data_IF_324731947966
#
_entry.id   IF_324731947966
#
_cell.length_a   1.000
_cell.length_b   1.000
_cell.length_c   1.000
_cell.angle_alpha   90.00
_cell.angle_beta   90.00
_cell.angle_gamma   90.00
#
_symmetry.space_group_name_H-M   'P 1'
#
loop_
_entity.id
_entity.type
_entity.pdbx_description
1 polymer ?
#
# COMPACT_ATOMS: atom_id res chain seq x y z
N UNK A 1 -7.30 34.65 63.53
CA UNK A 1 -8.45 34.85 62.40
C UNK A 1 -8.43 34.23 62.33
N UNK A 2 -9.89 33.39 62.12
CA UNK A 2 -10.45 32.21 61.60
C UNK A 2 -10.77 32.00 59.98
N UNK A 3 -10.02 31.54 58.49
CA UNK A 3 -10.53 31.31 57.82
C UNK A 3 -11.63 30.20 57.45
N UNK A 4 -13.35 29.95 56.86
CA UNK A 4 -14.14 29.47 56.71
C UNK A 4 -13.66 28.67 55.64
N UNK A 5 -13.79 26.77 56.21
CA UNK A 5 -13.58 25.65 55.33
C UNK A 5 -15.11 26.05 54.06
N UNK A 6 -14.62 25.88 53.02
CA UNK A 6 -15.62 25.53 51.83
C UNK A 6 -15.60 23.75 51.54
N UNK A 7 -16.81 23.34 51.90
CA UNK A 7 -17.52 22.07 51.82
C UNK A 7 -17.87 21.85 50.01
N UNK A 8 -16.66 20.72 49.70
CA UNK A 8 -17.17 20.70 49.08
C UNK A 8 -17.94 19.43 48.56
N UNK A 9 -19.27 19.33 47.71
CA UNK A 9 -19.82 18.53 47.69
C UNK A 9 -19.66 17.56 46.59
N UNK A 10 -19.42 16.42 46.75
CA UNK A 10 -19.16 15.34 45.92
C UNK A 10 -20.44 14.60 45.24
N UNK A 11 -20.80 14.80 43.95
CA UNK A 11 -21.75 14.25 43.53
C UNK A 11 -21.56 12.57 42.87
N UNK A 12 -21.70 11.82 43.50
CA UNK A 12 -21.32 10.54 42.47
C UNK A 12 -22.40 10.20 41.69
N UNK A 13 -22.03 10.14 41.01
CA UNK A 13 -22.50 9.33 39.56
C UNK A 13 -22.30 8.59 39.54
N UNK A 14 -22.98 7.45 40.33
CA UNK A 14 -23.25 5.49 39.86
C UNK A 14 -23.57 5.77 38.34
N UNK A 15 -22.36 5.39 37.74
CA UNK A 15 -22.73 4.56 36.41
C UNK A 15 -23.10 3.10 36.02
N UNK A 16 -24.07 2.57 35.82
CA UNK A 16 -24.62 1.25 35.63
C UNK A 16 -23.66 0.43 34.41
N UNK A 17 -22.61 -0.57 35.00
CA UNK A 17 -22.47 -1.24 34.66
C UNK A 17 -23.11 -1.89 33.50
N UNK A 18 -22.93 -1.60 32.12
CA UNK A 18 -23.28 -1.84 30.76
C UNK A 18 -22.35 -3.08 30.74
N UNK A 19 -23.47 -4.63 30.64
CA UNK A 19 -22.67 -5.72 29.79
C UNK A 19 -21.52 -6.03 29.33
N UNK A 20 -20.75 -6.80 29.06
CA UNK A 20 -19.96 -7.02 27.53
C UNK A 20 -20.82 -7.01 26.31
N UNK A 21 -20.98 -6.85 25.80
CA UNK A 21 -21.62 -6.68 24.62
C UNK A 21 -21.02 -8.07 23.87
N UNK A 22 -21.41 -8.74 23.76
CA UNK A 22 -21.01 -10.15 23.15
C UNK A 22 -20.81 -9.81 21.82
N UNK A 23 -19.78 -9.79 20.98
CA UNK A 23 -19.72 -9.49 19.62
C UNK A 23 -20.73 -10.53 18.88
N UNK A 24 -21.49 -10.33 18.77
CA UNK A 24 -22.89 -10.41 17.66
C UNK A 24 -21.59 -11.66 16.35
N UNK A 25 -21.54 -13.15 16.04
CA UNK A 25 -20.83 -13.29 14.88
C UNK A 25 -21.96 -13.08 13.90
N UNK A 26 -21.29 -12.14 12.79
CA UNK A 26 -21.72 -11.57 12.02
C UNK A 26 -22.25 -12.64 10.88
N UNK A 27 -23.46 -13.63 11.06
CA UNK A 27 -24.17 -13.81 10.21
C UNK A 27 -24.13 -13.69 8.79
N UNK A 28 -23.14 -14.12 7.96
CA UNK A 28 -23.08 -13.33 6.25
C UNK A 28 -24.43 -12.80 5.78
N UNK A 29 -25.33 -12.22 6.58
CA UNK A 29 -26.53 -12.33 4.92
C UNK A 29 -26.17 -11.61 3.71
N UNK A 30 -26.14 -11.66 3.21
CA UNK A 30 -26.31 -11.38 1.60
C UNK A 30 -26.65 -10.27 1.71
N UNK A 31 -25.53 -8.82 1.31
CA UNK A 31 -26.36 -7.66 1.56
C UNK A 31 -27.43 -7.61 0.09
N UNK A 32 -28.55 -6.96 0.53
CA UNK A 32 -29.44 -6.95 -0.86
C UNK A 32 -29.02 -6.39 -2.06
N UNK A 33 -28.40 -5.14 -2.18
CA UNK A 33 -27.48 -4.86 -3.37
C UNK A 33 -26.58 -5.92 -3.88
N UNK A 34 -25.94 -7.19 -3.57
CA UNK A 34 -25.13 -8.09 -4.30
C UNK A 34 -26.53 -9.06 -4.98
N UNK A 35 -27.62 -9.24 -3.88
CA UNK A 35 -28.15 -10.14 -5.03
C UNK A 35 -28.66 -9.25 -6.58
N UNK A 36 -29.32 -8.04 -6.24
CA UNK A 36 -29.98 -7.27 -7.44
C UNK A 36 -28.76 -7.28 -8.55
N UNK A 37 -27.11 -6.83 -7.75
CA UNK A 37 -26.33 -6.77 -8.94
C UNK A 37 -26.08 -8.14 -10.02
N UNK A 38 -26.21 -9.54 -8.57
CA UNK A 38 -26.18 -11.08 -9.37
C UNK A 38 -27.39 -11.37 -10.39
N UNK A 39 -28.61 -10.53 -10.14
CA UNK A 39 -29.83 -10.75 -10.86
C UNK A 39 -29.22 -9.92 -12.29
N UNK A 40 -29.08 -9.04 -12.07
CA UNK A 40 -29.01 -8.18 -13.00
C UNK A 40 -27.48 -8.65 -14.19
N UNK A 41 -26.81 -9.36 -13.95
CA UNK A 41 -25.51 -9.80 -14.83
C UNK A 41 -26.34 -10.53 -15.47
N UNK A 42 -27.37 -12.01 -14.72
CA UNK A 42 -27.63 -12.72 -15.73
C UNK A 42 -28.98 -12.23 -16.58
N UNK A 43 -29.42 -11.23 -16.30
CA UNK A 43 -30.58 -10.70 -17.55
C UNK A 43 -29.48 -10.09 -18.40
N UNK A 44 -28.66 -9.25 -18.29
CA UNK A 44 -27.97 -9.15 -19.35
C UNK A 44 -26.54 -9.99 -20.33
N UNK A 45 -27.23 -11.24 -20.03
CA UNK A 45 -26.34 -12.22 -20.47
C UNK A 45 -27.58 -13.36 -21.02
N UNK A 46 -28.69 -13.05 -20.83
CA UNK A 46 -29.96 -13.17 -21.76
C UNK A 46 -30.33 -15.05 -21.16
N UNK A 47 -30.01 -15.58 -20.67
CA UNK A 47 -29.94 -16.88 -19.63
C UNK A 47 -28.36 -17.89 -20.24
N UNK A 48 -27.68 -16.89 -21.00
CA UNK A 48 -26.33 -18.19 -21.45
C UNK A 48 -25.80 -18.46 -19.86
N UNK A 49 -25.35 -19.47 -19.95
CA UNK A 49 -24.51 -20.13 -19.16
C UNK A 49 -23.06 -19.43 -18.61
N UNK A 50 -22.91 -19.42 -17.82
CA UNK A 50 -21.46 -18.79 -16.73
C UNK A 50 -20.70 -19.74 -16.44
N UNK A 51 -21.30 -20.28 -15.13
CA UNK A 51 -20.67 -21.52 -14.51
C UNK A 51 -20.81 -22.84 -15.05
N UNK A 52 -21.85 -22.95 -15.66
CA UNK A 52 -21.74 -24.21 -16.86
C UNK A 52 -21.35 -24.10 -18.41
N UNK A 53 -20.69 -23.38 -18.86
CA UNK A 53 -20.37 -22.66 -19.91
C UNK A 53 -19.08 -23.58 -20.17
N UNK A 54 -18.16 -24.54 -19.02
CA UNK A 54 -17.12 -25.21 -19.32
C UNK A 54 -17.13 -25.90 -18.13
N UNK A 55 -16.28 -27.57 -18.21
CA UNK A 55 -16.77 -28.39 -17.53
C UNK A 55 -15.88 -28.34 -16.34
N UNK A 56 -14.99 -27.33 -15.83
CA UNK A 56 -14.53 -27.06 -14.65
C UNK A 56 -14.25 -25.74 -13.93
N UNK A 57 -14.86 -24.78 -14.41
CA UNK A 57 -15.27 -23.72 -13.60
C UNK A 57 -15.77 -23.57 -12.10
N UNK A 58 -17.21 -24.78 -11.91
CA UNK A 58 -17.66 -25.19 -10.92
C UNK A 58 -16.68 -26.18 -9.59
N UNK A 59 -15.95 -26.77 -10.31
CA UNK A 59 -15.13 -27.57 -9.49
C UNK A 59 -14.24 -26.46 -9.17
N UNK A 60 -13.29 -25.52 -10.08
CA UNK A 60 -12.05 -24.62 -9.28
C UNK A 60 -12.58 -24.08 -8.58
N UNK A 61 -14.12 -23.43 -8.32
CA UNK A 61 -14.30 -22.69 -7.38
C UNK A 61 -14.62 -23.71 -6.08
N UNK A 62 -15.06 -24.58 -6.11
CA UNK A 62 -15.08 -25.82 -4.80
C UNK A 62 -13.95 -26.32 -4.11
N UNK A 63 -12.84 -26.67 -5.09
CA UNK A 63 -11.92 -26.93 -4.50
C UNK A 63 -10.89 -25.39 -3.63
N UNK A 64 -11.12 -24.12 -4.32
CA UNK A 64 -10.92 -23.00 -3.75
C UNK A 64 -11.62 -22.69 -2.20
N UNK A 65 -12.81 -23.10 -2.57
CA UNK A 65 -13.83 -23.02 -1.03
C UNK A 65 -13.46 -23.30 -0.13
N UNK A 66 -12.53 -25.37 -0.15
CA UNK A 66 -12.48 -25.87 0.89
C UNK A 66 -11.26 -25.35 1.29
N UNK A 67 -10.19 -25.03 0.62
CA UNK A 67 -9.00 -24.38 0.89
C UNK A 67 -9.12 -22.72 1.50
N UNK A 68 -10.32 -22.68 1.82
CA UNK A 68 -10.30 -20.69 1.86
C UNK A 68 -9.23 -20.70 3.33
N UNK A 69 -9.14 -21.65 4.10
CA UNK A 69 -8.09 -21.47 5.47
C UNK A 69 -6.85 -21.46 5.19
N UNK A 70 -6.13 -21.66 3.79
CA UNK A 70 -5.14 -20.77 3.11
C UNK A 70 -4.91 -19.38 2.85
N UNK A 71 -6.42 -18.85 3.37
CA UNK A 71 -6.69 -17.36 2.98
C UNK A 71 -7.44 -16.73 4.74
N UNK A 72 -7.01 -17.38 5.58
CA UNK A 72 -7.36 -17.32 6.87
C UNK A 72 -8.98 -16.79 7.39
N UNK A 73 -9.41 -18.05 6.17
CA UNK A 73 -11.13 -18.33 6.06
C UNK A 73 -11.77 -19.18 6.69
N UNK A 74 -12.82 -19.12 7.56
CA UNK A 74 -13.56 -20.68 7.52
C UNK A 74 -14.22 -21.40 6.33
N UNK A 75 -13.78 -22.41 5.80
CA UNK A 75 -13.94 -23.24 4.92
C UNK A 75 -16.02 -23.64 5.45
N UNK A 76 -16.23 -23.65 6.65
CA UNK A 76 -17.59 -23.84 7.05
C UNK A 76 -18.63 -22.49 6.87
N UNK A 77 -18.10 -21.50 6.30
CA UNK A 77 -19.15 -20.33 5.73
C UNK A 77 -19.46 -20.17 4.45
N UNK A 78 -18.56 -21.52 3.65
CA UNK A 78 -19.26 -21.78 2.72
C UNK A 78 -20.29 -22.82 2.15
N UNK A 79 -21.17 -22.81 1.66
CA UNK A 79 -22.12 -24.20 1.55
C UNK A 79 -21.95 -25.26 0.58
N UNK A 80 -20.44 -25.64 0.84
CA UNK A 80 -19.81 -26.39 -0.33
C UNK A 80 -20.66 -27.38 -0.55
N UNK A 81 -21.44 -28.20 0.53
CA UNK A 81 -22.34 -29.60 0.03
C UNK A 81 -23.41 -29.17 -0.69
N UNK A 82 -24.26 -28.20 -0.38
CA UNK A 82 -24.61 -27.36 -1.15
C UNK A 82 -24.77 -26.93 -2.56
N UNK A 83 -23.52 -26.68 -2.88
CA UNK A 83 -23.42 -26.29 -4.27
C UNK A 83 -22.81 -27.47 -5.15
N UNK A 84 -22.42 -28.38 -4.32
CA UNK A 84 -21.79 -30.04 -5.09
C UNK A 84 -23.18 -30.46 -6.18
N UNK A 85 -24.57 -30.14 -4.57
CA UNK A 85 -25.81 -30.70 -5.14
C UNK A 85 -26.31 -30.08 -6.27
N UNK A 86 -26.33 -28.65 -6.04
CA UNK A 86 -26.95 -27.90 -6.92
C UNK A 86 -25.99 -28.12 -8.87
N UNK A 87 -24.57 -28.60 -8.73
CA UNK A 87 -23.95 -28.27 -9.73
C UNK A 87 -24.28 -30.02 -10.44
N UNK A 88 -24.56 -31.31 -9.48
CA UNK A 88 -25.20 -32.66 -10.18
C UNK A 88 -26.60 -32.65 -10.50
N UNK A 89 -27.19 -31.43 -9.98
CA UNK A 89 -29.22 -31.42 -10.38
C UNK A 89 -28.53 -30.57 -11.71
N UNK A 90 -27.87 -29.66 -11.69
CA UNK A 90 -27.80 -28.84 -13.12
C UNK A 90 -27.16 -29.81 -14.61
N UNK A 91 -26.38 -30.38 -14.30
CA UNK A 91 -25.89 -31.15 -15.13
C UNK A 91 -26.57 -32.26 -16.04
N UNK A 92 -28.05 -32.30 -15.42
CA UNK A 92 -29.16 -33.42 -15.68
C UNK A 92 -30.56 -33.35 -15.64
N UNK A 93 -30.63 -32.05 -14.84
CA UNK A 93 -32.09 -31.45 -14.42
C UNK A 93 -32.33 -30.48 -15.21
N UNK A 94 -33.90 -29.75 -14.73
CA UNK A 94 -34.35 -28.11 -15.63
C UNK A 94 -33.17 -27.61 -15.87
N UNK A 95 -33.87 -26.80 -17.00
CA UNK A 95 -33.53 -24.75 -17.05
C UNK A 95 -33.68 -24.89 -15.82
N UNK A 96 -34.28 -24.61 -14.68
CA UNK A 96 -34.68 -23.95 -13.50
C UNK A 96 -33.45 -24.73 -12.70
N UNK A 97 -33.02 -26.08 -12.72
CA UNK A 97 -32.08 -26.14 -11.89
C UNK A 97 -30.80 -25.51 -12.35
N UNK A 98 -30.41 -25.00 -13.76
CA UNK A 98 -29.07 -24.70 -14.09
C UNK A 98 -29.43 -23.00 -13.35
N UNK A 99 -30.26 -22.40 -14.00
CA UNK A 99 -30.65 -21.65 -13.00
C UNK A 99 -30.12 -21.24 -11.88
N UNK A 100 -30.75 -21.92 -10.75
CA UNK A 100 -30.57 -21.68 -9.47
C UNK A 100 -29.02 -22.25 -8.73
N UNK A 101 -28.78 -23.15 -9.97
CA UNK A 101 -27.28 -23.50 -9.44
C UNK A 101 -26.51 -21.90 -10.28
N UNK A 102 -26.69 -21.96 -11.07
CA UNK A 102 -25.95 -20.56 -12.02
C UNK A 102 -25.60 -19.07 -10.67
N UNK A 103 -26.75 -19.12 -10.35
CA UNK A 103 -27.35 -17.98 -9.09
C UNK A 103 -26.35 -18.28 -7.53
N UNK A 104 -26.41 -19.48 -7.58
CA UNK A 104 -25.96 -20.03 -5.96
C UNK A 104 -24.14 -19.55 -6.11
N UNK A 105 -23.81 -20.22 -7.11
CA UNK A 105 -22.06 -20.10 -7.68
C UNK A 105 -21.92 -18.92 -7.58
N UNK A 106 -22.44 -18.10 -8.20
CA UNK A 106 -22.35 -16.62 -8.04
C UNK A 106 -22.31 -15.63 -6.79
N UNK A 107 -23.55 -16.47 -6.41
CA UNK A 107 -23.44 -15.67 -4.99
C UNK A 107 -22.37 -15.76 -4.12
N UNK A 108 -21.76 -17.48 -3.71
CA UNK A 108 -20.87 -17.64 -3.19
C UNK A 108 -19.34 -17.35 -3.77
N UNK A 109 -18.79 -17.34 -4.91
CA UNK A 109 -17.90 -16.45 -5.37
C UNK A 109 -17.89 -15.50 -5.06
N UNK A 110 -19.01 -14.61 -5.30
CA UNK A 110 -18.62 -12.63 -4.96
C UNK A 110 -18.69 -12.52 -3.47
N UNK A 111 -18.95 -13.41 -2.65
CA UNK A 111 -19.47 -13.54 -1.51
C UNK A 111 -17.41 -14.09 -0.69
N UNK A 112 -16.80 -15.21 -0.87
CA UNK A 112 -15.74 -16.03 -0.94
C UNK A 112 -14.25 -14.44 -1.91
N UNK A 113 -14.90 -14.01 -2.80
CA UNK A 113 -13.61 -12.69 -3.62
C UNK A 113 -14.04 -11.34 -2.63
N UNK A 114 -14.77 -11.05 -1.95
CA UNK A 114 -15.08 -9.85 -0.97
C UNK A 114 -14.43 -10.32 0.57
N UNK A 115 -14.52 -11.64 0.60
CA UNK A 115 -14.05 -11.87 2.05
C UNK A 115 -12.36 -12.00 1.96
N UNK A 116 -11.82 -12.72 0.72
CA UNK A 116 -10.68 -12.77 0.53
C UNK A 116 -9.72 -11.20 0.28
N UNK A 117 -10.79 -10.56 0.03
CA UNK A 117 -10.58 -8.99 -0.46
C UNK A 117 -9.99 -7.98 0.74
N UNK A 118 -10.51 -8.53 1.52
CA UNK A 118 -10.76 -7.81 2.76
C UNK A 118 -9.39 -7.24 3.24
N UNK A 119 -9.30 -5.89 3.52
CA UNK A 119 -8.05 -5.61 4.30
C UNK A 119 -7.74 -6.23 5.37
N UNK A 120 -6.48 -6.38 5.99
CA UNK A 120 -5.89 -6.90 7.07
C UNK A 120 -5.20 -5.76 7.88
N UNK A 121 -5.16 -5.10 8.83
CA UNK A 121 -4.80 -4.25 9.35
C UNK A 121 -2.93 -4.82 9.27
N UNK A 122 -2.33 -4.73 8.66
CA UNK A 122 -0.88 -5.01 8.73
C UNK A 122 -0.20 -3.17 8.14
N UNK A 123 -0.72 -2.41 8.98
CA UNK A 123 0.22 -0.68 9.42
C UNK A 123 0.04 -0.15 7.94
N UNK A 124 -0.43 -0.35 7.08
CA UNK A 124 -0.86 0.10 5.81
C UNK A 124 -1.44 2.08 6.57
N UNK A 125 -0.85 3.30 6.23
CA UNK A 125 -1.47 4.57 6.24
C UNK A 125 -2.09 5.21 5.08
N UNK A 126 -3.08 5.03 4.75
CA UNK A 126 -3.80 5.55 4.02
C UNK A 126 -4.15 7.14 4.37
N UNK A 127 -2.53 8.12 3.11
CA UNK A 127 -2.61 9.40 3.27
C UNK A 127 -3.71 10.23 2.65
N UNK A 128 -4.49 9.28 1.42
CA UNK A 128 -5.30 9.56 0.57
C UNK A 128 -6.83 8.43 0.28
N UNK A 129 -7.90 8.97 1.02
CA UNK A 129 -8.93 7.94 0.91
C UNK A 129 -9.22 7.45 -0.76
N UNK A 130 -8.79 7.75 -1.67
CA UNK A 130 -8.98 7.30 -3.05
C UNK A 130 -7.58 6.37 -3.43
N UNK A 131 -6.39 6.24 -2.50
CA UNK A 131 -5.85 5.12 -2.42
C UNK A 131 -6.08 3.61 -1.68
N UNK A 132 -7.25 4.12 -0.99
CA UNK A 132 -7.75 3.08 -0.22
C UNK A 132 -8.32 2.09 -1.41
N UNK A 133 -8.07 0.39 -1.22
CA UNK A 133 -8.93 -0.79 -1.87
C UNK A 133 -10.39 -0.60 -1.85
N UNK A 134 -11.36 -0.67 -2.92
CA UNK A 134 -12.57 -0.58 -2.69
C UNK A 134 -12.83 -1.98 -2.64
N UNK A 135 -13.99 -1.98 -2.12
CA UNK A 135 -15.22 -3.21 -1.99
C UNK A 135 -15.14 -3.96 -3.17
N UNK A 136 -15.01 -5.03 -3.03
CA UNK A 136 -15.88 -6.08 -4.12
C UNK A 136 -16.51 -5.43 -4.64
N UNK A 137 -17.25 -4.97 -5.67
CA UNK A 137 -18.32 -5.53 -6.56
C UNK A 137 -18.99 -6.74 -7.37
N UNK A 138 -20.43 -7.01 -7.14
CA UNK A 138 -19.96 -8.55 -7.39
C UNK A 138 -20.85 -7.84 -9.25
N UNK A 139 -21.19 -7.34 -9.54
CA UNK A 139 -21.53 -6.47 -11.29
C UNK A 139 -20.11 -6.43 -11.79
N UNK A 140 -18.91 -5.96 -11.24
CA UNK A 140 -17.89 -5.80 -11.92
C UNK A 140 -16.77 -7.06 -12.15
N UNK A 141 -16.84 -7.49 -10.96
CA UNK A 141 -15.94 -9.35 -10.49
C UNK A 141 -16.94 -9.99 -11.84
N UNK A 142 -17.94 -10.37 -11.87
CA UNK A 142 -18.94 -11.10 -12.50
C UNK A 142 -18.21 -10.81 -13.98
N UNK A 143 -18.82 -9.77 -14.51
CA UNK A 143 -18.67 -9.18 -15.70
C UNK A 143 -17.13 -9.22 -16.05
N UNK A 144 -16.05 -9.24 -15.45
CA UNK A 144 -14.28 -9.31 -15.72
C UNK A 144 -14.27 -10.61 -15.49
N UNK A 145 -14.89 -11.72 -14.86
CA UNK A 145 -14.38 -12.85 -14.88
C UNK A 145 -15.21 -13.12 -16.32
N UNK A 146 -16.67 -12.93 -16.79
CA UNK A 146 -17.27 -13.54 -17.81
C UNK A 146 -16.33 -12.92 -19.15
N UNK A 147 -15.55 -12.05 -19.28
CA UNK A 147 -14.58 -12.01 -20.53
C UNK A 147 -13.49 -12.74 -20.00
N UNK A 148 -12.99 -13.10 -19.29
CA UNK A 148 -12.12 -14.18 -19.38
C UNK A 148 -11.69 -15.18 -20.33
N UNK A 149 -10.35 -15.63 -20.95
CA UNK A 149 -10.47 -16.45 -21.68
C UNK A 149 -10.59 -18.19 -20.91
N UNK A 150 -10.75 -18.39 -19.96
CA UNK A 150 -11.36 -19.22 -19.37
C UNK A 150 -11.81 -18.87 -17.70
N UNK A 151 -12.62 -19.21 -17.29
CA UNK A 151 -13.32 -19.01 -16.19
C UNK A 151 -12.48 -20.04 -14.72
N UNK A 152 -12.61 -21.13 -15.66
CA UNK A 152 -11.78 -21.83 -14.45
C UNK A 152 -10.51 -20.86 -13.64
N UNK A 153 -9.68 -20.71 -14.74
CA UNK A 153 -8.35 -20.11 -14.90
C UNK A 153 -8.35 -19.34 -13.99
N UNK A 154 -9.17 -18.51 -14.14
CA UNK A 154 -9.70 -16.98 -13.69
C UNK A 154 -9.93 -17.27 -11.70
N UNK A 155 -10.79 -18.03 -11.64
CA UNK A 155 -10.94 -18.56 -10.44
C UNK A 155 -9.81 -19.13 -9.62
N UNK A 156 -9.02 -20.13 -10.14
CA UNK A 156 -7.66 -20.84 -9.55
C UNK A 156 -6.64 -19.80 -9.56
N UNK A 157 -6.27 -18.78 -10.30
CA UNK A 157 -5.46 -17.67 -10.44
C UNK A 157 -5.61 -16.60 -9.40
N UNK A 158 -7.05 -16.63 -9.01
CA UNK A 158 -7.81 -15.84 -8.24
C UNK A 158 -7.29 -14.11 -8.65
N UNK A 159 -7.92 -13.58 -10.52
CA UNK A 159 -7.52 -12.88 -10.96
C UNK A 159 -8.28 -11.62 -10.80
N UNK A 160 -9.18 -11.31 -9.94
CA UNK A 160 -9.61 -10.78 -9.13
C UNK A 160 -8.31 -9.79 -8.13
N UNK A 161 -7.19 -10.29 -7.64
CA UNK A 161 -6.40 -9.90 -6.69
C UNK A 161 -4.77 -9.55 -7.28
N UNK A 162 -4.41 -9.18 -6.86
CA UNK A 162 -2.97 -8.41 -7.04
C UNK A 162 -2.06 -9.66 -7.39
N UNK A 163 -1.58 -9.63 -8.62
CA UNK A 163 -0.68 -11.05 -8.62
C UNK A 163 -0.27 -11.15 -7.47
N UNK A 164 0.22 -10.78 -6.51
CA UNK A 164 1.42 -10.99 -5.29
C UNK A 164 0.54 -12.31 -4.38
N UNK A 165 -0.43 -11.94 -4.63
CA UNK A 165 -1.60 -12.72 -3.53
C UNK A 165 -1.40 -14.19 -3.87
N UNK A 166 -2.10 -14.55 -5.00
CA UNK A 166 -1.72 -15.92 -5.42
C UNK A 166 -0.92 -16.82 -5.51
N UNK A 167 -0.19 -15.74 -6.06
CA UNK A 167 1.69 -16.03 -5.68
C UNK A 167 2.04 -17.02 -4.26
N UNK A 168 1.89 -16.39 -3.66
CA UNK A 168 1.77 -15.99 -1.97
C UNK A 168 1.56 -17.48 -1.29
N UNK A 169 0.15 -17.01 -1.70
CA UNK A 169 -0.80 -18.59 -1.61
C UNK A 169 -0.36 -19.74 -2.05
N UNK A 170 -0.20 -19.94 -3.53
CA UNK A 170 0.46 -21.17 -3.56
C UNK A 170 1.43 -21.65 -3.18
N UNK A 171 2.48 -20.69 -2.96
CA UNK A 171 3.59 -20.86 -1.91
C UNK A 171 3.41 -21.36 -0.29
N UNK A 172 2.15 -20.54 -0.22
CA UNK A 172 1.87 -20.86 1.81
C UNK A 172 1.28 -22.79 1.69
N UNK A 173 0.51 -22.76 0.76
CA UNK A 173 -0.19 -24.02 -0.15
C UNK A 173 1.43 -25.17 0.01
N UNK A 174 2.22 -25.19 -0.57
CA UNK A 174 3.30 -25.78 -1.06
C UNK A 174 4.06 -26.19 0.59
N UNK A 175 4.37 -24.97 1.13
CA UNK A 175 4.98 -24.88 2.43
C UNK A 175 4.55 -25.67 3.61
N UNK A 176 3.19 -25.56 3.36
CA UNK A 176 2.12 -26.31 4.13
C UNK A 176 2.06 -27.61 4.04
N UNK A 177 2.45 -28.07 2.74
CA UNK A 177 1.85 -29.58 2.41
C UNK A 177 3.43 -30.24 2.59
N UNK A 178 4.20 -29.65 2.77
CA UNK A 178 6.25 -29.94 2.90
C UNK A 178 6.49 -30.49 4.19
N UNK A 179 5.47 -29.70 5.25
CA UNK A 179 6.01 -29.72 6.35
C UNK A 179 6.89 -29.00 6.89
N UNK A 180 7.61 -28.70 6.34
CA UNK A 180 9.22 -28.54 6.92
C UNK A 180 9.56 -27.17 7.48
N UNK A 181 9.05 -26.02 7.49
CA UNK A 181 9.42 -24.53 7.70
C UNK A 181 8.44 -23.44 8.31
N UNK A 182 8.35 -23.85 10.10
CA UNK A 182 6.94 -23.04 10.63
C UNK A 182 6.96 -21.64 10.52
N UNK A 183 7.98 -21.58 10.39
CA UNK A 183 8.73 -19.96 10.65
C UNK A 183 8.19 -19.41 8.98
N UNK A 184 8.47 -20.37 7.71
CA UNK A 184 8.21 -19.96 6.52
C UNK A 184 6.97 -19.72 5.96
N UNK A 185 5.98 -20.98 6.57
CA UNK A 185 4.90 -20.60 6.70
C UNK A 185 4.09 -19.06 6.96
N UNK A 186 4.73 -18.80 8.87
CA UNK A 186 3.85 -17.25 9.01
C UNK A 186 4.58 -15.93 8.20
N UNK A 187 6.02 -16.27 7.62
CA UNK A 187 6.46 -15.12 7.05
C UNK A 187 5.40 -15.24 5.34
N UNK A 188 5.61 -16.24 4.48
CA UNK A 188 4.47 -16.28 3.57
C UNK A 188 2.68 -15.79 3.78
N UNK A 189 2.16 -16.24 5.45
CA UNK A 189 1.17 -15.89 5.34
C UNK A 189 0.90 -14.06 5.78
N UNK A 190 2.06 -14.40 6.36
CA UNK A 190 2.01 -12.79 6.88
C UNK A 190 2.16 -11.52 4.88
N UNK A 191 3.16 -11.94 4.35
CA UNK A 191 3.23 -11.69 2.95
C UNK A 191 1.83 -11.61 2.40
N UNK A 192 1.26 -12.39 1.85
CA UNK A 192 0.06 -12.67 1.65
C UNK A 192 -0.71 -12.00 2.28
N UNK A 193 -1.32 -11.94 3.53
CA UNK A 193 -2.52 -10.37 4.09
C UNK A 193 -1.76 -9.21 3.69
N UNK A 194 -0.09 -8.69 4.04
CA UNK A 194 0.22 -7.78 3.08
C UNK A 194 -0.11 -7.46 1.62
N UNK A 195 -0.60 -8.02 1.07
CA UNK A 195 -0.59 -7.99 -0.46
C UNK A 195 -2.64 -7.72 -0.71
N UNK A 196 -2.98 -7.99 0.20
CA UNK A 196 -4.80 -7.47 0.23
C UNK A 196 -4.66 -6.01 0.01
N UNK A 197 -3.63 -5.35 0.19
CA UNK A 197 -3.71 -3.88 0.20
C UNK A 197 -3.68 -3.32 -1.35
N UNK A 198 -2.67 -4.38 -1.86
CA UNK A 198 -2.62 -3.60 -3.23
C UNK A 198 -3.37 -3.53 -4.21
N UNK A 199 -3.52 -2.88 -5.05
CA UNK A 199 -4.48 -1.99 -6.18
C UNK A 199 -4.97 -3.76 -7.06
N UNK A 200 -5.97 -3.96 -7.12
CA UNK A 200 -6.93 -4.75 -8.00
C UNK A 200 -7.01 -4.47 -9.87
N UNK A 201 -6.73 -4.84 -10.42
CA UNK A 201 -7.68 -5.17 -11.81
C UNK A 201 -6.11 -4.07 -12.48
N UNK A 202 -6.24 -3.69 -13.85
CA UNK A 202 -5.55 -2.70 -14.90
C UNK A 202 -5.07 -1.27 -14.58
N UNK A 203 -5.20 -0.79 -13.35
CA UNK A 203 -4.56 0.61 -13.16
C UNK A 203 -3.65 0.75 -12.89
N UNK A 204 -3.38 1.57 -13.27
CA UNK A 204 -1.12 2.44 -13.46
C UNK A 204 -1.66 2.77 -12.08
N UNK A 205 -0.18 2.51 -11.33
CA UNK A 205 0.09 2.61 -10.02
C UNK A 205 1.94 2.40 -9.59
N UNK A 206 2.40 2.97 -8.79
CA UNK A 206 3.46 2.84 -8.18
C UNK A 206 3.93 1.92 -7.08
N UNK A 207 4.55 1.26 -6.96
CA UNK A 207 4.46 0.44 -5.99
C UNK A 207 6.22 -0.25 -5.48
N UNK A 208 6.36 0.88 -4.05
CA UNK A 208 7.95 0.69 -3.60
C UNK A 208 7.73 -0.61 -2.97
N UNK A 209 8.57 -1.07 -2.75
CA UNK A 209 8.92 -2.47 -1.50
C UNK A 209 10.37 -2.21 -1.00
N UNK A 210 10.07 -1.16 0.38
CA UNK A 210 10.89 -0.86 1.16
C UNK A 210 11.82 -2.13 2.01
N UNK A 211 11.74 -3.41 1.32
CA UNK A 211 12.25 -4.28 2.06
C UNK A 211 13.49 -4.64 1.19
N UNK A 212 12.85 -4.93 -0.31
CA UNK A 212 14.15 -5.01 -1.15
C UNK A 212 14.20 -4.20 -1.68
N UNK A 213 14.30 -2.59 -1.21
CA UNK A 213 14.71 -1.21 -1.99
C UNK A 213 14.28 -1.11 -3.63
N UNK A 214 13.19 -1.40 -4.05
CA UNK A 214 12.68 -1.42 -5.01
C UNK A 214 11.58 -0.62 -5.55
N UNK A 215 11.53 0.07 -6.54
CA UNK A 215 10.28 0.41 -7.32
C UNK A 215 9.49 0.04 -8.58
N UNK A 216 8.45 -0.97 -8.37
CA UNK A 216 7.65 -1.02 -9.60
C UNK A 216 6.83 -0.51 -9.98
N UNK A 217 6.66 0.30 -11.04
CA UNK A 217 5.78 1.28 -11.91
C UNK A 217 4.64 0.25 -12.92
N UNK A 218 3.25 -0.35 -12.35
CA UNK A 218 2.28 -1.23 -12.94
C UNK A 218 1.87 -0.30 -14.09
N UNK A 219 1.23 -0.77 -14.93
CA UNK A 219 0.78 -0.18 -16.17
C UNK A 219 -0.26 -1.32 -16.94
N UNK A 220 -1.31 -1.31 -16.97
CA UNK A 220 -2.47 -2.53 -17.65
C UNK A 220 -2.66 -3.55 -16.38
N UNK A 221 -1.77 -3.77 -15.75
CA UNK A 221 -1.94 -4.80 -14.74
C UNK A 221 -0.71 -5.83 -14.89
N UNK A 222 0.50 -5.36 -15.73
CA UNK A 222 1.86 -5.54 -15.61
C UNK A 222 2.72 -4.49 -14.91
N UNK A 223 3.92 -5.35 -14.75
CA UNK A 223 5.10 -4.52 -14.60
C UNK A 223 5.55 -3.49 -15.90
N UNK A 224 5.51 -2.23 -15.72
CA UNK A 224 6.20 -1.39 -17.23
C UNK A 224 7.61 -1.18 -17.01
N UNK A 225 8.21 -0.72 -15.86
CA UNK A 225 9.13 -0.08 -15.58
C UNK A 225 10.03 -0.39 -14.33
N UNK A 226 11.02 -0.67 -13.83
CA UNK A 226 11.49 -1.57 -12.60
C UNK A 226 12.86 -0.36 -12.29
N UNK A 227 13.11 -0.07 -10.75
CA UNK A 227 14.13 0.39 -10.88
C UNK A 227 14.95 0.03 -9.34
N UNK A 228 15.87 0.68 -9.45
CA UNK A 228 16.69 0.66 -7.76
C UNK A 228 16.13 2.12 -7.09
N UNK A 229 15.62 1.87 -5.33
CA UNK A 229 15.25 2.85 -4.67
C UNK A 229 16.43 3.28 -3.43
N UNK A 230 16.22 4.19 -2.91
CA UNK A 230 16.76 4.08 -1.52
C UNK A 230 15.98 4.21 -0.82
N UNK A 231 15.82 3.80 0.44
CA UNK A 231 14.69 4.05 1.57
C UNK A 231 15.62 4.44 2.88
N UNK A 232 14.05 4.80 3.60
CA UNK A 232 14.43 5.05 5.15
C UNK A 232 15.85 4.49 6.19
N UNK A 233 16.58 4.71 6.44
CA UNK A 233 17.04 3.98 7.72
C UNK A 233 16.32 2.87 8.68
N UNK A 234 17.08 2.49 9.50
CA UNK A 234 16.24 1.65 10.51
C UNK A 234 15.71 2.45 11.32
N UNK A 235 16.43 3.23 12.05
CA UNK A 235 16.09 4.75 12.63
C UNK A 235 14.81 5.55 12.24
N UNK A 236 14.43 5.89 11.06
CA UNK A 236 13.81 6.84 10.30
C UNK A 236 13.23 6.06 9.09
N UNK A 237 12.29 4.76 9.11
CA UNK A 237 12.18 4.11 8.31
C UNK A 237 11.27 5.03 7.36
N UNK A 238 11.26 4.28 6.37
CA UNK A 238 10.06 4.28 5.11
C UNK A 238 8.84 3.74 6.07
N UNK A 239 7.72 4.53 6.20
CA UNK A 239 6.34 4.23 6.61
C UNK A 239 5.78 3.03 5.33
N UNK A 240 4.92 2.26 6.07
CA UNK A 240 4.03 1.40 4.85
C UNK A 240 2.98 2.40 4.53
N UNK A 241 2.26 2.95 4.01
CA UNK A 241 1.73 4.15 3.45
C UNK A 241 0.96 4.05 1.91
N UNK A 242 -0.28 4.40 1.56
CA UNK A 242 -0.98 4.59 0.24
C UNK A 242 -1.58 6.03 0.04
N UNK A 243 -1.00 6.50 -0.57
CA UNK A 243 -1.67 8.35 -1.11
C UNK A 243 -1.86 8.02 -2.99
N UNK A 244 -1.50 9.36 -2.89
CA UNK A 244 -1.68 9.27 -4.76
C UNK A 244 -0.91 10.48 -5.09
N UNK A 245 0.08 10.47 -5.72
CA UNK A 245 0.55 11.38 -5.93
C UNK A 245 -0.32 12.25 -7.24
N UNK A 246 0.24 13.40 -7.35
CA UNK A 246 -0.64 14.72 -7.49
C UNK A 246 0.18 15.44 -8.79
N UNK A 247 1.40 15.96 -7.88
CA UNK A 247 2.33 16.85 -9.06
C UNK A 247 3.37 16.61 -8.91
N UNK A 248 4.59 17.03 -9.97
CA UNK A 248 5.75 16.87 -9.80
C UNK A 248 6.24 18.58 -9.60
N UNK A 249 7.44 18.27 -8.96
CA UNK A 249 7.91 19.62 -8.51
C UNK A 249 9.72 19.39 -9.24
N UNK A 250 9.53 20.42 -10.26
CA UNK A 250 11.06 20.35 -11.14
C UNK A 250 12.30 21.33 -10.77
N UNK A 251 13.39 21.27 -11.04
CA UNK A 251 13.86 21.96 -9.82
C UNK A 251 13.96 22.41 -8.57
N UNK A 252 13.81 21.21 -7.71
CA UNK A 252 12.75 21.64 -6.42
C UNK A 252 14.23 22.13 -5.59
N UNK A 253 14.12 23.17 -4.49
CA UNK A 253 14.27 23.64 -3.41
C UNK A 253 14.68 22.04 -2.43
N UNK A 254 15.37 21.65 -1.54
CA UNK A 254 15.36 20.85 -0.62
C UNK A 254 14.85 21.71 0.72
N UNK A 255 13.49 21.98 1.30
CA UNK A 255 13.65 22.31 2.63
C UNK A 255 14.05 21.15 3.55
N UNK A 256 15.38 21.68 4.05
CA UNK A 256 15.70 20.32 5.23
C UNK A 256 14.76 20.93 6.55
N UNK A 257 14.30 19.18 7.20
CA UNK A 257 13.61 19.10 8.01
C UNK A 257 14.05 19.59 9.21
N UNK A 258 14.09 20.09 10.31
CA UNK A 258 14.36 20.77 11.25
C UNK A 258 15.48 19.81 12.29
N UNK A 259 14.97 18.33 12.25
CA UNK A 259 15.63 17.46 12.62
C UNK A 259 16.84 16.84 12.22
N UNK A 260 16.64 17.53 10.75
CA UNK A 260 18.27 17.09 9.91
C UNK A 260 18.73 18.00 9.89
N UNK A 261 18.35 19.14 9.85
CA UNK A 261 19.28 20.76 10.23
C UNK A 261 20.13 20.60 11.33
N UNK A 262 19.36 19.98 13.08
CA UNK A 262 19.89 19.94 14.12
C UNK A 262 20.86 18.96 13.87
N UNK A 263 20.77 17.64 13.35
CA UNK A 263 21.45 16.09 13.77
C UNK A 263 22.49 16.07 12.94
N UNK A 264 22.42 16.75 11.50
CA UNK A 264 23.26 16.61 10.20
C UNK A 264 23.76 17.47 9.62
N UNK A 265 23.50 18.78 9.78
CA UNK A 265 23.67 20.20 9.45
C UNK A 265 24.43 20.40 10.35
N UNK A 266 23.72 21.04 11.26
CA UNK A 266 24.35 21.82 12.36
C UNK A 266 25.66 21.07 12.76
N UNK A 267 26.16 19.99 13.01
CA UNK A 267 27.68 19.35 13.04
C UNK A 267 28.63 19.51 12.18
N UNK A 268 28.21 19.60 10.74
CA UNK A 268 28.83 19.78 9.80
C UNK A 268 29.25 21.32 9.43
N UNK A 269 28.01 22.30 9.85
CA UNK A 269 28.83 23.84 10.25
C UNK A 269 29.73 23.71 11.17
N UNK A 270 29.51 23.25 12.21
CA UNK A 270 30.38 23.53 13.34
C UNK A 270 31.92 22.78 13.26
N UNK A 271 31.53 21.58 12.21
CA UNK A 271 32.97 21.05 11.86
C UNK A 271 33.94 21.67 11.03
N UNK A 272 33.48 21.84 9.84
CA UNK A 272 33.89 22.78 8.58
C UNK A 272 33.79 24.44 8.54
N UNK A 273 32.94 24.73 9.01
CA UNK A 273 32.71 26.27 8.92
C UNK A 273 31.49 26.65 8.63
N UNK A 274 31.17 27.76 8.20
CA UNK A 274 30.08 28.31 7.32
C UNK A 274 30.33 27.93 5.71
N UNK A 275 31.53 27.58 5.33
CA UNK A 275 32.10 27.44 4.27
C UNK A 275 31.02 26.41 3.58
N UNK A 276 31.03 25.71 4.66
CA UNK A 276 30.44 24.33 4.33
C UNK A 276 28.72 24.66 3.43
N UNK A 277 28.13 25.56 3.94
CA UNK A 277 27.03 26.50 3.50
C UNK A 277 27.30 26.37 2.20
N UNK A 278 28.12 27.56 2.05
CA UNK A 278 28.31 28.11 0.70
C UNK A 278 28.08 26.91 -0.34
N UNK A 279 29.47 26.15 0.01
CA UNK A 279 30.07 24.94 -1.12
C UNK A 279 28.86 24.16 -1.61
N UNK A 280 27.75 24.01 -0.70
CA UNK A 280 26.42 23.03 -0.69
C UNK A 280 25.32 23.41 -0.93
N UNK A 281 25.17 25.06 -1.28
CA UNK A 281 24.23 25.79 -1.85
C UNK A 281 22.97 25.64 -0.97
N UNK A 282 23.64 25.80 0.58
CA UNK A 282 22.45 25.92 1.76
C UNK A 282 22.56 27.59 1.96
N UNK A 283 21.41 28.11 1.93
CA UNK A 283 20.33 28.91 2.59
C UNK A 283 19.81 29.06 3.97
N UNK A 284 20.32 29.69 4.69
CA UNK A 284 19.53 29.83 5.64
C UNK A 284 17.84 31.08 5.86
N UNK A 285 16.90 30.93 5.75
CA UNK A 285 15.63 31.41 5.53
C UNK A 285 14.21 31.99 6.37
N UNK A 286 13.73 32.90 6.31
CA UNK A 286 13.25 33.48 7.25
C UNK A 286 11.62 32.49 7.41
N UNK A 287 11.43 31.97 6.40
CA UNK A 287 10.04 31.04 6.28
C UNK A 287 10.10 29.76 5.12
N UNK A 288 9.31 29.15 4.96
CA UNK A 288 9.17 28.29 3.61
C UNK A 288 8.53 29.03 2.56
N UNK A 289 7.91 30.10 2.62
CA UNK A 289 7.44 31.03 1.59
C UNK A 289 8.05 31.07 -0.01
N UNK A 290 7.12 31.53 -0.95
CA UNK A 290 8.03 31.49 -2.12
C UNK A 290 8.66 33.11 -2.19
N UNK A 291 8.31 33.94 -0.70
CA UNK A 291 8.83 35.03 -0.92
C UNK A 291 10.03 35.31 0.65
N UNK A 292 10.23 33.98 1.02
CA UNK A 292 11.45 34.33 1.79
C UNK A 292 12.90 34.67 1.64
N UNK A 293 12.74 35.34 3.12
CA UNK A 293 14.09 36.23 2.82
C UNK A 293 15.05 35.69 3.14
N UNK A 294 16.31 35.47 3.26
CA UNK A 294 17.89 34.66 3.24
C UNK A 294 18.35 35.93 4.28
N UNK A 295 18.59 34.91 5.22
CA UNK A 295 19.06 35.31 6.82
C UNK A 295 20.48 35.18 6.69
N UNK A 296 21.24 36.17 7.33
CA UNK A 296 23.02 35.70 7.10
C UNK A 296 23.25 34.33 8.19
N UNK A 297 24.02 33.74 7.40
CA UNK A 297 24.46 33.03 8.56
C UNK A 297 25.43 32.58 9.46
N UNK A 298 25.88 33.61 9.88
CA UNK A 298 26.81 34.27 10.53
C UNK A 298 25.94 34.98 11.45
N UNK A 299 24.69 35.38 11.69
CA UNK A 299 23.57 35.55 13.06
C UNK A 299 23.17 34.52 13.60
N UNK A 300 23.30 33.06 12.94
CA UNK A 300 22.58 31.88 13.86
C UNK A 300 23.75 31.34 14.79
N UNK A 301 22.78 30.89 15.52
CA UNK A 301 24.13 29.99 17.09
C UNK A 301 23.67 28.58 16.30
N UNK A 302 24.50 28.06 15.89
CA UNK A 302 25.07 26.44 15.52
C UNK A 302 25.20 26.00 16.40
N UNK A 303 25.83 26.29 17.46
CA UNK A 303 25.98 25.55 18.55
C UNK A 303 24.28 25.15 19.57
N UNK A 304 23.41 25.93 19.36
CA UNK A 304 21.99 25.97 19.82
C UNK A 304 21.62 25.38 18.96
N UNK A 305 21.65 25.45 17.64
CA UNK A 305 21.12 24.72 16.91
C UNK A 305 21.28 23.31 16.76
N UNK A 306 22.69 22.64 17.09
CA UNK A 306 23.29 21.37 17.39
C UNK A 306 22.56 20.66 18.59
N UNK A 307 22.24 21.63 19.51
CA UNK A 307 21.82 21.17 20.84
C UNK A 307 20.63 21.22 20.90
N UNK A 308 19.21 21.33 19.71
CA UNK A 308 18.18 21.47 19.65
C UNK A 308 17.71 22.94 20.36
N UNK A 309 18.50 24.08 20.58
CA UNK A 309 17.60 24.93 21.73
C UNK A 309 16.99 25.63 20.74
N UNK A 310 17.47 25.76 19.47
CA UNK A 310 17.11 27.14 18.53
C UNK A 310 16.97 26.37 17.08
N UNK A 311 15.90 26.09 16.79
CA UNK A 311 15.02 25.75 15.52
C UNK A 311 15.06 26.60 14.34
N UNK A 312 16.32 26.31 12.96
CA UNK A 312 16.39 27.38 11.66
C UNK A 312 15.53 26.51 10.62
N UNK A 313 15.42 27.19 9.97
CA UNK A 313 15.22 26.68 8.67
C UNK A 313 16.11 27.13 7.14
N UNK A 314 16.17 26.23 6.85
CA UNK A 314 17.15 25.82 6.22
C UNK A 314 17.08 25.29 5.28
N UNK A 315 16.77 26.13 3.29
CA UNK A 315 16.94 25.26 2.49
C UNK A 315 18.60 24.88 1.30
N UNK A 316 18.29 24.05 0.55
CA UNK A 316 18.67 24.19 -0.42
C UNK A 316 18.70 24.14 -1.73
N UNK A 317 19.31 25.26 -2.73
CA UNK A 317 19.26 25.69 -3.68
C UNK A 317 18.94 24.62 -4.78
N UNK A 318 18.12 25.00 -6.09
CA UNK A 318 18.61 23.56 -7.23
C UNK A 318 19.92 23.60 -7.49
N UNK A 319 20.42 22.33 -8.10
CA UNK A 319 21.31 22.39 -8.63
C UNK A 319 22.24 21.06 -8.64
N UNK A 320 23.52 20.63 -8.71
CA UNK A 320 24.05 18.78 -8.87
C UNK A 320 24.67 18.34 -8.21
N UNK A 321 24.13 19.65 -6.83
CA UNK A 321 24.61 19.15 -5.60
C UNK A 321 23.28 19.18 -4.82
N UNK A 322 21.95 19.75 -5.30
CA UNK A 322 20.61 19.58 -4.40
C UNK A 322 20.52 17.83 -4.34
N UNK A 323 20.51 17.55 -2.89
CA UNK A 323 19.66 15.80 -2.26
C UNK A 323 18.58 15.67 -2.72
N UNK A 324 17.87 16.78 -3.02
CA UNK A 324 16.31 16.29 -3.77
C UNK A 324 16.32 16.08 -5.64
N UNK A 325 17.54 16.18 -5.66
CA UNK A 325 17.92 16.20 -7.56
C UNK A 325 16.88 17.44 -8.54
N UNK A 326 16.75 16.49 -9.23
CA UNK A 326 16.21 17.66 -10.65
C UNK A 326 14.41 17.58 -10.53
N UNK A 327 13.88 16.46 -9.69
CA UNK A 327 12.76 16.29 -9.77
C UNK A 327 12.20 15.86 -8.36
N UNK A 328 10.65 16.03 -7.62
CA UNK A 328 10.74 15.69 -6.85
C UNK A 328 8.72 15.02 -7.09
N UNK A 329 8.02 13.75 -6.52
CA UNK A 329 6.66 13.57 -6.96
C UNK A 329 6.40 13.15 -5.61
N UNK A 330 5.09 14.38 -5.70
CA UNK A 330 4.37 14.77 -4.52
C UNK A 330 2.70 13.80 -4.76
N UNK A 331 2.35 13.12 -2.99
CA UNK A 331 1.93 12.72 -2.42
C UNK A 331 1.48 12.85 -1.45
N UNK A 332 0.50 14.33 -1.26
CA UNK A 332 0.84 14.95 0.33
C UNK A 332 0.38 14.07 1.52
N UNK A 333 1.63 14.09 2.39
CA UNK A 333 0.81 13.91 3.46
C UNK A 333 1.94 14.53 5.06
N UNK A 334 1.37 14.35 6.28
CA UNK A 334 2.06 15.12 6.97
C UNK A 334 2.79 14.47 7.70
N UNK A 335 3.76 13.26 6.98
CA UNK A 335 4.83 12.54 7.61
C UNK A 335 6.31 13.35 6.79
N UNK A 336 5.60 14.00 5.72
CA UNK A 336 7.05 14.75 4.71
C UNK A 336 7.43 13.63 3.94
N UNK A 337 6.81 13.06 3.42
CA UNK A 337 7.60 11.71 2.43
C UNK A 337 6.91 12.09 1.40
N UNK A 338 7.98 11.09 0.28
CA UNK A 338 7.45 12.00 -1.09
C UNK A 338 8.55 10.79 -1.94
N UNK A 339 9.30 10.77 -2.65
CA UNK A 339 9.50 9.94 -4.12
C UNK A 339 10.20 11.31 -4.60
N UNK A 340 11.86 11.01 -5.01
CA UNK A 340 12.21 12.13 -5.61
C UNK A 340 13.71 11.56 -6.06
N UNK A 341 14.44 12.67 -7.19
CA UNK A 341 15.76 12.26 -7.50
C UNK A 341 17.18 12.99 -6.20
N UNK A 342 17.94 12.28 -7.15
CA UNK A 342 19.22 12.20 -6.04
C UNK A 342 20.75 12.68 -6.34
N UNK A 343 21.30 13.39 -6.67
CA UNK A 343 22.90 13.62 -6.99
C UNK A 343 23.93 12.27 -6.27
N UNK A 344 23.05 11.42 -5.29
CA UNK A 344 24.06 10.21 -4.67
C UNK A 344 23.72 8.99 -5.48
N UNK A 345 24.56 9.17 -6.86
CA UNK A 345 23.86 7.70 -7.75
C UNK A 345 24.42 6.52 -7.38
N UNK A 346 25.93 6.71 -6.86
CA UNK A 346 26.58 5.75 -6.15
C UNK A 346 25.88 4.97 -4.77
N UNK A 347 25.15 5.36 -4.57
CA UNK A 347 24.36 4.59 -3.46
C UNK A 347 23.61 3.29 -3.91
N UNK A 348 22.99 3.72 -5.32
CA UNK A 348 22.47 2.65 -6.01
C UNK A 348 22.89 1.04 -6.34
N UNK A 349 24.24 1.40 -6.51
CA UNK A 349 25.00 -0.07 -6.67
C UNK A 349 25.49 -0.67 -4.73
N UNK A 350 25.05 -0.14 -4.25
CA UNK A 350 25.13 -1.09 -2.60
C UNK A 350 24.13 -2.05 -2.58
N UNK A 351 24.46 -3.41 -1.84
CA UNK A 351 23.25 -4.04 -1.67
C UNK A 351 22.64 -3.77 -0.40
N UNK A 352 22.59 -3.38 0.38
CA UNK A 352 21.78 -2.20 1.20
C UNK A 352 21.57 -0.77 0.74
N UNK A 353 20.13 -0.38 1.04
CA UNK A 353 20.02 1.07 -0.19
C UNK A 353 19.07 1.89 0.77
N UNK A 354 19.14 1.37 2.89
CA UNK A 354 18.48 2.33 3.65
C UNK A 354 19.29 2.91 4.56
N UNK A 355 19.35 4.09 3.76
CA UNK A 355 20.26 5.42 3.45
C UNK A 355 19.41 6.79 4.03
N UNK A 356 17.97 6.78 3.95
CA UNK A 356 17.80 7.92 3.76
C UNK A 356 16.61 8.47 5.00
N UNK A 357 16.09 9.50 5.46
CA UNK A 357 15.08 9.98 6.71
C UNK A 357 13.95 9.43 6.18
N UNK A 358 13.30 8.47 5.66
CA UNK A 358 12.05 8.07 5.29
C UNK A 358 11.81 8.27 3.96
N UNK A 359 12.17 9.20 2.89
CA UNK A 359 11.62 9.66 1.72
C UNK A 359 12.18 8.34 0.77
N UNK A 360 11.50 8.18 -0.30
CA UNK A 360 12.01 7.74 -1.39
C UNK A 360 13.06 7.99 -2.95
N UNK A 361 14.27 7.76 -2.67
CA UNK A 361 14.98 7.96 -3.66
C UNK A 361 14.94 7.24 -4.90
N UNK A 362 15.20 8.06 -6.21
CA UNK A 362 15.11 7.01 -7.00
C UNK A 362 16.32 6.91 -8.38
N UNK A 363 16.32 5.73 -8.79
CA UNK A 363 17.64 5.56 -9.46
C UNK A 363 17.60 6.15 -10.33
N UNK A 364 16.45 6.13 -11.06
CA UNK A 364 16.21 7.30 -12.49
C UNK A 364 14.63 7.72 -12.37
N UNK A 365 14.82 8.83 -11.40
CA UNK A 365 13.52 9.97 -11.76
C UNK A 365 13.24 10.11 -12.87
N UNK A 366 13.54 10.44 -14.21
CA UNK A 366 13.26 10.79 -15.52
C UNK A 366 12.70 9.50 -16.24
N UNK A 367 12.81 8.71 -15.82
CA UNK A 367 12.02 7.45 -16.55
C UNK A 367 10.53 7.74 -15.71
N UNK A 368 10.60 8.02 -14.60
CA UNK A 368 9.48 7.93 -13.19
C UNK A 368 8.86 8.92 -14.50
N UNK A 369 9.19 10.25 -14.37
CA UNK A 369 8.56 11.50 -14.64
C UNK A 369 8.11 11.18 -16.33
N UNK A 370 8.93 10.40 -17.24
CA UNK A 370 8.24 10.38 -18.56
C UNK A 370 6.91 9.33 -18.19
N UNK A 371 6.77 8.09 -17.70
CA UNK A 371 5.70 7.59 -17.40
C UNK A 371 4.56 7.58 -16.69
N UNK A 372 5.09 9.13 -15.83
CA UNK A 372 3.53 9.43 -15.02
C UNK A 372 3.36 10.96 -15.68
N UNK A 373 3.78 11.76 -16.48
CA UNK A 373 3.49 12.64 -16.96
C UNK A 373 3.24 12.82 -18.42
N UNK A 374 4.13 11.58 -18.71
CA UNK A 374 3.63 11.43 -20.44
C UNK A 374 4.47 12.27 -21.23
N UNK A 375 3.64 13.00 -22.30
CA UNK A 375 3.84 13.93 -23.39
C UNK A 375 3.46 15.53 -22.59
N UNK A 376 2.70 15.78 -21.74
CA UNK A 376 3.05 16.93 -20.57
C UNK A 376 4.20 17.63 -21.33
N UNK A 377 3.94 19.18 -22.16
CA UNK A 377 4.48 19.98 -22.58
C UNK A 377 5.16 20.56 -21.04
N UNK A 378 6.58 20.60 -20.78
CA UNK A 378 7.63 20.84 -20.28
C UNK A 378 8.45 21.96 -20.46
N UNK A 379 7.60 22.92 -20.15
CA UNK A 379 8.80 24.31 -21.07
C UNK A 379 10.20 24.07 -20.29
N UNK A 380 10.98 23.99 -20.74
CA UNK A 380 12.44 23.80 -20.32
C UNK A 380 12.81 24.96 -19.88
N UNK A 381 12.55 25.27 -18.41
CA UNK A 381 12.37 25.95 -17.58
C UNK A 381 13.58 25.71 -16.30
N UNK A 382 14.82 26.90 -16.33
CA UNK A 382 15.61 26.64 -15.09
C UNK A 382 15.23 27.73 -14.12
N UNK A 383 14.25 27.87 -13.97
CA UNK A 383 13.34 28.53 -12.53
C UNK A 383 12.99 27.23 -11.54
N UNK A 384 13.30 27.99 -10.34
CA UNK A 384 12.92 26.74 -8.87
C UNK A 384 11.32 26.71 -8.92
N UNK A 385 11.32 25.31 -8.18
CA UNK A 385 10.28 25.12 -7.30
C UNK A 385 9.07 25.25 -8.77
N UNK A 386 9.42 24.66 -10.31
CA UNK A 386 8.01 24.46 -10.98
C UNK A 386 7.00 23.23 -10.49
N UNK A 387 6.31 23.99 -10.39
CA UNK A 387 5.07 22.63 -10.22
C UNK A 387 4.62 21.93 -11.30
N UNK A 388 4.36 21.25 -11.62
CA UNK A 388 3.40 19.98 -12.53
C UNK A 388 2.96 19.26 -12.30
N UNK A 389 1.04 19.48 -12.24
CA UNK A 389 -0.06 18.93 -11.89
C UNK A 389 0.24 17.89 -13.36
N UNK A 390 -0.46 16.79 -12.40
CA UNK A 390 -0.53 15.07 -13.34
C UNK A 390 -2.21 15.46 -13.56
N UNK A 391 -2.07 15.51 -14.78
CA UNK A 391 -3.64 15.35 -15.43
C UNK A 391 -4.30 14.07 -14.97
N UNK A 392 -4.16 13.07 -14.54
CA UNK A 392 -4.39 11.91 -13.57
C UNK A 392 -3.84 11.54 -12.64
N UNK A 393 -4.19 11.61 -11.18
CA UNK A 393 -2.98 11.70 -9.84
C UNK A 393 -2.80 9.74 -10.10
N UNK A 394 -1.57 9.57 -9.57
CA UNK A 394 -1.39 7.94 -9.61
C UNK A 394 -0.96 7.42 -8.20
N UNK A 395 -1.83 6.25 -7.94
CA UNK A 395 -1.77 5.82 -6.82
C UNK A 395 -0.08 5.25 -6.63
N UNK A 396 0.30 5.59 -5.54
CA UNK A 396 1.50 5.15 -5.10
C UNK A 396 1.08 4.28 -3.04
N UNK A 397 1.68 3.00 -3.56
CA UNK A 397 1.74 2.18 -2.29
C UNK A 397 3.69 2.06 -1.71
N UNK A 398 3.56 2.53 -1.06
CA UNK A 398 5.10 1.95 -0.23
C UNK A 398 5.06 0.92 1.15
N UNK A 399 5.14 -0.19 0.54
CA UNK A 399 4.88 -1.47 1.17
C UNK A 399 6.16 -1.87 1.92
N UNK A 400 6.22 -3.23 2.30
CA UNK A 400 6.86 -4.08 3.20
C UNK A 400 6.80 -5.37 3.31
N UNK A 401 7.13 -5.92 1.81
CA UNK A 401 7.45 -7.19 1.33
C UNK A 401 8.57 -7.87 1.82
N UNK A 402 8.62 -8.71 2.44
CA UNK A 402 10.14 -9.78 3.10
C UNK A 402 9.86 -11.19 2.25
N UNK A 403 8.63 -11.13 2.05
CA UNK A 403 8.56 -12.37 1.00
C UNK A 403 7.70 -12.11 -0.15
N UNK A 404 7.92 -12.03 -1.52
CA UNK A 404 7.14 -11.71 -2.80
C UNK A 404 7.55 -12.09 -3.88
N UNK A 405 6.63 -12.53 -5.07
CA UNK A 405 6.92 -12.95 -6.23
C UNK A 405 7.60 -12.31 -7.29
N UNK A 406 9.09 -12.57 -7.64
CA UNK A 406 10.00 -12.41 -8.41
C UNK A 406 10.33 -13.27 -9.68
N UNK A 407 10.38 -12.90 -10.77
CA UNK A 407 10.98 -14.42 -12.16
C UNK A 407 9.80 -15.28 -11.87
N UNK A 408 8.48 -15.39 -11.35
CA UNK A 408 8.58 -17.30 -10.85
C UNK A 408 8.34 -17.43 -9.76
N UNK A 409 9.21 -16.77 -9.30
CA UNK A 409 9.39 -17.97 -8.13
C UNK A 409 9.10 -16.60 -6.77
N UNK A 410 9.23 -16.88 -5.34
CA UNK A 410 8.94 -16.20 -4.05
C UNK A 410 10.43 -15.82 -3.89
N UNK A 411 10.76 -15.07 -3.89
CA UNK A 411 11.86 -14.17 -3.25
C UNK A 411 12.29 -13.51 -1.62
N UNK A 412 12.64 -13.76 -0.81
CA UNK A 412 12.85 -13.24 0.23
C UNK A 412 13.86 -12.33 0.69
N UNK A 413 13.99 -11.52 1.27
CA UNK A 413 14.55 -10.26 1.65
C UNK A 413 14.64 -9.85 3.28
N UNK A 414 15.79 -9.62 3.66
CA UNK A 414 15.86 -9.61 5.31
C UNK A 414 14.71 -8.56 5.98
N UNK A 415 14.45 -8.90 6.96
CA UNK A 415 13.75 -7.88 7.73
C UNK A 415 14.13 -6.95 8.41
N UNK A 416 14.93 -5.92 7.41
CA UNK A 416 15.64 -4.50 8.05
C UNK A 416 14.74 -3.63 8.93
N UNK A 417 14.01 -3.54 9.01
CA UNK A 417 13.19 -2.72 9.61
C UNK A 417 12.30 -3.29 10.76
N UNK A 418 12.40 -4.95 10.91
CA UNK A 418 11.97 -6.08 12.02
C UNK A 418 10.71 -5.77 12.38
N UNK A 419 9.99 -5.75 10.93
CA UNK A 419 8.47 -5.41 11.18
C UNK A 419 7.47 -7.09 11.25
N UNK A 420 8.49 -7.91 10.58
CA UNK A 420 7.12 -9.05 10.71
C UNK A 420 7.34 -9.48 11.91
N UNK A 421 7.36 -9.47 12.94
CA UNK A 421 6.74 -10.01 13.70
C UNK A 421 5.54 -8.97 15.06
N UNK A 422 6.07 -7.75 14.33
CA UNK A 422 5.07 -6.97 15.20
C UNK A 422 3.94 -7.29 14.40
N UNK A 423 4.06 -7.08 12.96
CA UNK A 423 2.93 -6.84 12.24
C UNK A 423 2.30 -8.43 12.17
N UNK A 424 2.69 -9.66 12.59
CA UNK A 424 1.76 -10.92 12.83
C UNK A 424 1.73 -10.83 14.02
N UNK A 425 1.88 -10.15 15.00
CA UNK A 425 1.17 -10.24 16.12
C UNK A 425 0.03 -8.96 16.22
N UNK A 426 -0.23 -7.99 15.52
CA UNK A 426 -1.39 -6.87 15.25
C UNK A 426 -2.00 -8.04 14.64
N UNK A 427 -2.14 -8.73 13.45
CA UNK A 427 -3.04 -9.71 12.97
C UNK A 427 -3.67 -10.62 13.66
N UNK A 428 -3.44 -11.75 14.36
CA UNK A 428 -2.94 -12.24 15.49
C UNK A 428 -4.71 -11.64 16.43
N UNK A 429 -4.42 -10.48 17.08
CA UNK A 429 -5.09 -9.68 17.85
C UNK A 429 -6.92 -9.71 17.21
N UNK A 430 -6.71 -9.20 16.09
CA UNK A 430 -8.04 -8.78 15.17
C UNK A 430 -8.46 -9.97 14.54
N UNK A 431 -7.72 -11.49 14.90
CA UNK A 431 -8.38 -12.64 14.30
C UNK A 431 -9.35 -13.41 16.04
N UNK A 432 -9.10 -12.61 16.41
CA UNK A 432 -9.80 -13.00 18.06
C UNK A 432 -11.14 -12.07 18.02
#
# INVERSE_FOLDING_TARGET
MKLPARLALMVALTVPAGEPALAAASSSVQRPATVSEIGQFFNERQGRAFWFASDHATESLLELLEQASLDDLDPSLYPIATLRRLAMNARSGSARDRRDAEAAFSAVFVQYAGDVARERNVGTLYVDPAARPRPVSAARLLRVAATAPSLAAFVEQMRWMHPYYPALRRALAGEIKSGNQPRRVRLLALNRDRARVLPRGTSDYILVNSAAARLDFYADGKVKDTMRVVVGEAAQQTPMMAGMVRYAILNPYWHVPPDLAQSRLAPRVLGEGLIYLRKKGYEVVSDWSRTATVIPAESIDWKAVAAGKVEVKVRQRPGPLNGMGEVKFMFPNDLGIYLHDTPSKALFQKSERTFSAGCVRLEDAEALKRLILGDTPMTASTQPEQSVSLSRPVPVFLAYFTAFPQGGKIVERPDVYKRDAKDAATLSVTRS
#
